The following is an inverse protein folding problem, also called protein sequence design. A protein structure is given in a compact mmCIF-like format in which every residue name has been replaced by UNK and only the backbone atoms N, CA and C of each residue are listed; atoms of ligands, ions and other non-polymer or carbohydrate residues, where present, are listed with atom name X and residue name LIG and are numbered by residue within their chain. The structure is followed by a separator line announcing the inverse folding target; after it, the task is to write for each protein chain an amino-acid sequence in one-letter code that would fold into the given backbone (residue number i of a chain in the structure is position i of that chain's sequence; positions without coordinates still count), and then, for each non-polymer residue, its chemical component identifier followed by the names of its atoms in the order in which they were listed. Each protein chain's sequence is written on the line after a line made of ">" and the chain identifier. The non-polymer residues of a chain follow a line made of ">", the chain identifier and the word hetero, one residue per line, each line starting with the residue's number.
data_IF_744155949278
#
_entry.id   IF_744155949278
#
_cell.length_a   1.000
_cell.length_b   1.000
_cell.length_c   1.000
_cell.angle_alpha   90.00
_cell.angle_beta   90.00
_cell.angle_gamma   90.00
#
_symmetry.space_group_name_H-M   'P 1'
#
loop_
_entity.id
_entity.type
_entity.pdbx_description
1 polymer ?
#
# COMPACT_ATOMS: atom_id res chain seq x y z
N UNK A 1 -17.70 12.46 31.17
CA UNK A 1 -16.93 13.23 31.20
C UNK A 1 -15.21 12.67 31.81
N UNK A 2 -15.50 11.64 31.98
CA UNK A 2 -14.39 10.75 32.55
C UNK A 2 -13.03 10.60 31.39
N UNK A 3 -13.12 10.37 30.07
CA UNK A 3 -12.02 10.30 29.49
C UNK A 3 -11.83 11.65 28.31
N UNK A 4 -12.24 12.63 29.01
CA UNK A 4 -11.98 14.28 28.37
C UNK A 4 -11.10 14.53 28.59
N UNK A 5 -9.87 15.13 28.40
CA UNK A 5 -8.92 16.11 28.64
C UNK A 5 -8.36 17.37 27.86
N UNK A 6 -8.07 18.82 28.65
CA UNK A 6 -7.26 19.25 27.66
C UNK A 6 -6.50 19.64 27.83
N UNK A 7 -5.63 20.20 26.16
CA UNK A 7 -4.27 20.32 26.47
C UNK A 7 -4.38 22.04 26.09
N UNK A 8 -2.91 22.64 26.50
CA UNK A 8 -2.96 23.85 26.06
C UNK A 8 -1.81 24.27 25.35
N UNK A 9 -1.33 25.37 24.15
CA UNK A 9 -0.68 25.90 23.61
C UNK A 9 0.77 25.82 25.39
N UNK A 10 1.77 26.54 24.69
CA UNK A 10 2.59 26.93 25.36
C UNK A 10 2.78 28.56 26.00
N UNK A 11 1.76 29.29 25.13
CA UNK A 11 1.72 30.70 24.91
C UNK A 11 0.61 30.79 25.53
N UNK A 12 -0.12 30.03 26.19
CA UNK A 12 -1.54 29.86 26.85
C UNK A 12 -1.27 30.56 28.27
N UNK A 13 -1.74 31.76 29.26
CA UNK A 13 -1.41 32.04 30.25
C UNK A 13 -1.78 31.37 31.49
N UNK A 14 -1.15 31.07 32.72
CA UNK A 14 -1.48 30.32 33.27
C UNK A 14 -2.66 30.68 34.55
N UNK A 15 -2.86 31.67 34.73
CA UNK A 15 -4.10 31.89 35.08
C UNK A 15 -5.74 31.69 34.31
N UNK A 16 -5.38 31.44 32.42
CA UNK A 16 -6.82 30.78 31.90
C UNK A 16 -6.64 29.67 31.84
N UNK A 17 -5.66 28.76 32.17
CA UNK A 17 -5.32 27.51 32.30
C UNK A 17 -6.33 26.90 33.41
N UNK A 18 -6.12 27.45 34.31
CA UNK A 18 -6.55 26.76 35.30
C UNK A 18 -8.46 27.61 35.34
N UNK A 19 -8.57 28.38 35.21
CA UNK A 19 -9.82 28.80 34.58
C UNK A 19 -10.92 28.13 33.64
N UNK A 20 -10.40 27.25 32.36
CA UNK A 20 -11.02 27.12 31.71
C UNK A 20 -10.85 25.23 32.33
N UNK A 21 -10.26 24.79 33.21
CA UNK A 21 -9.78 23.75 33.10
C UNK A 21 -11.21 23.02 34.99
N UNK A 22 -11.08 24.48 35.41
CA UNK A 22 -11.84 24.65 36.14
C UNK A 22 -13.72 24.83 36.01
N UNK A 23 -13.68 25.37 34.64
CA UNK A 23 -15.31 25.56 34.15
C UNK A 23 -15.58 24.41 33.41
N UNK A 24 -14.61 23.23 32.48
CA UNK A 24 -14.62 21.91 31.70
C UNK A 24 -14.33 21.14 32.78
N UNK A 25 -14.33 21.12 33.70
CA UNK A 25 -14.31 20.07 34.59
C UNK A 25 -13.17 18.90 34.40
N UNK A 26 -12.81 19.13 33.10
CA UNK A 26 -11.57 18.01 32.71
C UNK A 26 -9.89 18.53 33.51
N UNK A 27 -9.32 16.97 32.88
CA UNK A 27 -7.83 16.55 33.77
C UNK A 27 -6.74 17.25 32.29
N UNK A 28 -6.48 18.34 32.95
CA UNK A 28 -5.07 19.00 32.27
C UNK A 28 -4.03 17.78 31.90
N UNK A 29 -3.32 17.85 30.36
CA UNK A 29 -2.54 16.68 30.23
C UNK A 29 -1.11 17.73 29.23
N UNK A 30 -0.26 17.56 29.64
CA UNK A 30 0.83 17.87 28.97
C UNK A 30 0.65 17.86 27.62
N UNK A 31 0.69 16.50 26.87
CA UNK A 31 -0.06 15.94 25.65
C UNK A 31 -0.81 15.08 25.29
N UNK A 32 -1.48 15.03 24.15
CA UNK A 32 -2.16 13.89 23.80
C UNK A 32 -0.87 12.81 23.56
N UNK A 33 -0.95 11.42 24.26
CA UNK A 33 -0.23 10.33 23.67
C UNK A 33 -0.94 9.97 22.92
N UNK A 34 -2.35 9.55 23.03
CA UNK A 34 -3.05 8.81 21.57
C UNK A 34 -4.33 9.47 21.35
N UNK A 35 -4.93 9.81 20.07
CA UNK A 35 -5.98 9.77 19.82
C UNK A 35 -6.60 8.72 18.72
N UNK A 36 -7.71 8.01 19.23
CA UNK A 36 -8.39 7.41 18.63
C UNK A 36 -7.85 6.03 18.19
N UNK A 37 -6.66 5.71 19.45
CA UNK A 37 -5.77 4.55 19.22
C UNK A 37 -4.54 4.60 18.69
N UNK A 38 -4.31 5.61 18.01
CA UNK A 38 -2.80 5.96 17.24
C UNK A 38 -2.31 6.93 18.21
N UNK A 39 -0.62 6.82 17.89
CA UNK A 39 0.27 7.71 18.67
C UNK A 39 -0.14 9.49 18.13
N UNK A 40 -0.39 10.11 18.55
CA UNK A 40 -0.42 11.91 18.10
C UNK A 40 0.92 12.45 17.65
N UNK A 41 2.26 12.02 18.43
CA UNK A 41 3.34 12.43 17.98
C UNK A 41 4.14 11.17 17.53
N UNK A 42 4.69 11.53 16.31
CA UNK A 42 5.84 10.53 16.10
C UNK A 42 7.14 11.15 16.30
N UNK A 43 7.86 10.25 17.27
CA UNK A 43 9.51 11.26 17.58
C UNK A 43 10.42 10.41 16.87
N UNK A 44 11.15 11.02 16.90
CA UNK A 44 12.57 10.31 15.90
C UNK A 44 13.26 9.31 15.93
N UNK A 45 12.90 8.84 17.10
CA UNK A 45 13.01 7.16 17.48
C UNK A 45 11.47 6.37 16.29
N UNK A 46 10.98 6.54 16.16
CA UNK A 46 9.64 5.60 14.87
C UNK A 46 9.33 4.51 15.49
N UNK A 47 10.68 3.61 15.80
CA UNK A 47 9.83 2.31 16.43
C UNK A 47 9.66 2.32 17.69
N UNK A 48 10.00 2.91 19.10
CA UNK A 48 9.35 3.23 19.96
C UNK A 48 8.46 3.82 20.26
N UNK A 49 8.10 4.29 19.47
CA UNK A 49 6.72 4.91 18.75
C UNK A 49 5.36 3.61 18.85
N UNK A 50 5.60 2.43 18.37
CA UNK A 50 4.67 1.54 17.06
C UNK A 50 5.24 0.25 17.69
N UNK A 51 5.88 -0.04 18.84
CA UNK A 51 6.07 -1.53 19.18
C UNK A 51 5.46 -1.82 19.88
N UNK A 52 4.55 -1.10 20.27
CA UNK A 52 3.52 -1.64 21.23
C UNK A 52 2.21 -2.43 20.37
N UNK A 53 2.49 -2.17 18.87
CA UNK A 53 2.09 -3.13 18.07
C UNK A 53 2.58 -4.53 17.90
N UNK A 54 3.67 -4.77 18.34
CA UNK A 54 4.55 -6.30 18.47
C UNK A 54 4.07 -6.58 19.98
N UNK A 55 3.93 -5.79 21.19
CA UNK A 55 3.30 -6.40 22.22
C UNK A 55 1.97 -7.03 21.98
N UNK A 56 1.46 -6.20 21.18
CA UNK A 56 -0.40 -7.06 21.11
C UNK A 56 -0.51 -7.91 20.27
N UNK A 57 0.55 -7.91 19.80
CA UNK A 57 0.67 -9.02 18.65
C UNK A 57 1.27 -10.53 19.40
N UNK A 58 2.64 -10.17 20.33
CA UNK A 58 3.44 -10.89 20.68
C UNK A 58 2.21 -11.67 22.36
N UNK A 59 1.46 -11.16 22.75
CA UNK A 59 -0.12 -11.34 24.09
C UNK A 59 -0.75 -12.26 23.21
N UNK A 60 -1.15 -11.87 21.61
CA UNK A 60 -2.47 -13.17 21.47
C UNK A 60 -1.56 -13.97 21.25
N UNK A 61 -0.81 -14.08 20.48
CA UNK A 61 0.13 -15.42 19.92
C UNK A 61 0.53 -16.41 21.17
N UNK A 62 1.00 -15.72 22.36
CA UNK A 62 1.39 -16.18 23.62
C UNK A 62 -0.01 -16.99 23.94
N UNK A 63 -1.39 -16.36 24.40
CA UNK A 63 -2.43 -16.63 24.50
C UNK A 63 -3.36 -18.47 23.98
N UNK A 64 -2.32 -18.03 22.70
CA UNK A 64 -2.45 -19.56 21.86
C UNK A 64 -1.69 -20.48 21.84
N UNK A 65 -0.42 -20.56 22.64
CA UNK A 65 0.36 -21.37 22.42
C UNK A 65 0.33 -22.77 22.87
N UNK A 66 -0.48 -22.45 23.92
CA UNK A 66 -0.97 -24.03 25.12
C UNK A 66 -1.65 -24.81 24.43
N UNK A 67 -2.76 -24.12 23.27
CA UNK A 67 -3.56 -24.96 23.02
C UNK A 67 -2.98 -25.96 21.58
N UNK A 68 -3.49 -26.92 21.42
CA UNK A 68 -3.41 -28.20 20.43
C UNK A 68 -3.90 -27.54 19.03
N UNK A 69 -3.46 -26.79 18.17
CA UNK A 69 -3.71 -25.82 17.28
C UNK A 69 -2.82 -26.73 15.96
N UNK A 70 -3.95 -27.30 15.73
CA UNK A 70 -3.74 -28.07 13.85
C UNK A 70 -2.82 -26.79 13.35
N UNK A 71 -2.23 -26.87 11.88
CA UNK A 71 -1.88 -25.70 11.17
C UNK A 71 -2.74 -25.18 10.15
N UNK A 72 -3.72 -26.31 10.20
CA UNK A 72 -5.37 -25.31 9.85
C UNK A 72 -5.57 -24.23 10.65
N UNK A 73 -5.64 -24.37 12.13
CA UNK A 73 -5.93 -23.26 12.57
C UNK A 73 -5.00 -22.27 12.65
N UNK A 74 -3.52 -22.32 12.97
CA UNK A 74 -2.55 -21.54 13.07
C UNK A 74 -2.56 -20.68 11.88
N UNK A 75 -3.04 -21.20 10.41
CA UNK A 75 -2.98 -20.38 9.30
C UNK A 75 -4.28 -19.06 9.88
N UNK A 76 -5.36 -19.67 10.16
CA UNK A 76 -6.49 -18.78 10.10
C UNK A 76 -5.97 -17.46 11.50
N UNK A 77 -5.62 -18.01 12.30
CA UNK A 77 -4.94 -17.18 13.51
C UNK A 77 -4.00 -16.06 13.24
N UNK A 78 -2.94 -16.64 12.08
CA UNK A 78 -2.07 -15.76 11.39
C UNK A 78 -2.89 -14.86 10.81
N UNK A 79 -3.56 -15.14 9.56
CA UNK A 79 -4.27 -14.26 8.93
C UNK A 79 -5.21 -13.70 9.70
N UNK A 80 -6.12 -14.01 10.51
CA UNK A 80 -7.40 -13.03 10.40
C UNK A 80 -7.14 -12.26 11.93
N UNK A 81 -5.99 -12.92 12.55
CA UNK A 81 -5.73 -11.83 14.05
C UNK A 81 -4.64 -11.60 13.92
N UNK A 82 -3.24 -12.09 13.90
CA UNK A 82 -1.88 -11.96 14.17
C UNK A 82 -1.96 -10.39 13.10
N UNK A 83 -2.40 -10.75 12.00
CA UNK A 83 -1.58 -9.78 10.75
C UNK A 83 -2.88 -8.77 10.38
N UNK A 84 -4.11 -9.03 11.19
CA UNK A 84 -4.93 -7.95 11.64
C UNK A 84 -4.71 -6.55 12.39
N UNK A 85 -3.56 -7.02 13.36
CA UNK A 85 -3.52 -5.98 14.63
C UNK A 85 -3.14 -4.86 14.56
N UNK A 86 -1.97 -4.87 13.48
CA UNK A 86 -1.15 -3.49 12.32
C UNK A 86 -1.98 -2.70 11.72
N UNK A 87 -3.01 -3.34 11.11
CA UNK A 87 -3.74 -3.49 10.31
C UNK A 87 -4.63 -1.47 10.29
N UNK A 88 -4.78 -1.07 11.10
CA UNK A 88 -5.02 0.38 12.02
C UNK A 88 -4.38 1.15 11.42
N UNK A 89 -3.50 0.85 12.32
CA UNK A 89 -1.93 1.66 12.05
C UNK A 89 -1.31 2.38 11.19
N UNK A 90 -1.14 1.04 10.11
CA UNK A 90 -0.92 0.56 9.18
C UNK A 90 -1.77 1.40 7.38
N UNK A 91 -2.81 1.84 8.02
CA UNK A 91 -3.88 2.94 7.42
C UNK A 91 -3.02 4.68 7.65
N UNK A 92 -2.51 4.77 8.16
CA UNK A 92 -2.06 6.21 8.29
C UNK A 92 -0.84 5.70 8.63
N UNK A 93 0.15 5.40 8.53
CA UNK A 93 1.63 5.46 8.91
C UNK A 93 2.39 4.42 8.44
N UNK A 94 3.86 4.95 7.43
CA UNK A 94 4.45 3.76 7.30
C UNK A 94 5.49 3.46 8.59
N UNK A 95 4.93 2.01 8.94
CA UNK A 95 5.91 1.67 9.95
C UNK A 95 7.36 1.25 9.43
N UNK A 96 8.02 0.71 10.66
CA UNK A 96 10.09 0.71 10.50
C UNK A 96 9.84 -0.68 10.07
N UNK A 97 10.74 -0.95 8.81
CA UNK A 97 10.96 -2.16 8.81
C UNK A 97 11.39 -2.88 9.65
N UNK A 98 12.48 -2.65 10.73
CA UNK A 98 12.60 -3.28 11.92
C UNK A 98 11.58 -3.97 12.68
N UNK A 99 10.40 -3.40 12.96
CA UNK A 99 8.83 -3.71 13.53
C UNK A 99 8.27 -4.62 12.54
N UNK A 100 7.98 -4.75 11.57
CA UNK A 100 7.49 -5.67 10.31
C UNK A 100 9.03 -6.73 10.14
N UNK A 101 9.94 -6.68 10.38
CA UNK A 101 10.49 -8.22 10.35
C UNK A 101 10.69 -8.66 11.75
N UNK A 102 10.36 -8.23 13.03
CA UNK A 102 10.11 -8.85 14.51
C UNK A 102 8.55 -9.65 14.24
N UNK A 103 7.58 -8.94 13.48
CA UNK A 103 6.13 -8.92 13.73
C UNK A 103 5.75 -10.22 12.74
N UNK A 104 7.25 -10.66 11.81
CA UNK A 104 6.97 -11.35 10.32
C UNK A 104 7.79 -12.73 11.36
N UNK A 105 8.90 -12.85 12.34
CA UNK A 105 9.73 -13.37 13.33
C UNK A 105 8.61 -14.23 13.99
N UNK A 106 7.78 -13.05 14.90
CA UNK A 106 6.78 -14.03 15.66
C UNK A 106 6.11 -14.72 15.01
N UNK A 107 5.28 -14.66 13.95
CA UNK A 107 4.36 -15.20 13.37
C UNK A 107 4.80 -16.51 12.75
N UNK A 108 6.29 -16.42 12.29
CA UNK A 108 7.01 -17.73 11.28
C UNK A 108 7.05 -18.59 12.73
N UNK A 109 7.79 -18.21 13.94
CA UNK A 109 8.09 -19.09 15.14
C UNK A 109 6.61 -19.13 15.84
N UNK A 110 5.36 -18.86 15.75
CA UNK A 110 4.20 -19.45 15.86
C UNK A 110 3.68 -20.61 14.93
N UNK A 111 3.95 -20.22 13.24
CA UNK A 111 3.28 -21.08 12.60
C UNK A 111 4.38 -21.97 12.42
N UNK A 112 5.56 -22.27 12.94
CA UNK A 112 6.46 -23.62 13.07
C UNK A 112 6.56 -24.32 14.40
N UNK A 113 5.65 -23.54 15.37
CA UNK A 113 5.72 -24.66 16.46
C UNK A 113 6.68 -24.30 17.68
N UNK A 114 7.40 -23.21 17.63
CA UNK A 114 8.68 -22.90 18.39
C UNK A 114 7.33 -21.99 20.03
N UNK A 115 7.94 -22.40 21.02
CA UNK A 115 7.49 -22.61 22.31
C UNK A 115 8.54 -21.95 23.17
N UNK A 116 8.53 -20.95 23.92
CA UNK A 116 9.23 -20.43 24.74
C UNK A 116 10.58 -20.31 24.14
N UNK A 117 11.76 -20.64 24.70
CA UNK A 117 12.93 -20.87 23.97
C UNK A 117 13.48 -22.15 23.31
N UNK A 118 12.40 -22.68 23.04
CA UNK A 118 13.02 -24.20 22.14
C UNK A 118 12.94 -23.34 20.66
N UNK A 119 14.03 -24.02 20.46
CA UNK A 119 14.15 -23.50 18.68
C UNK A 119 13.95 -24.84 18.16
N UNK A 120 12.88 -24.70 17.18
CA UNK A 120 12.50 -25.42 15.79
C UNK A 120 12.72 -25.52 14.80
N UNK A 121 13.09 -26.25 13.92
CA UNK A 121 13.15 -25.96 12.17
C UNK A 121 12.10 -25.35 11.51
N UNK A 122 12.53 -24.06 11.03
CA UNK A 122 12.48 -23.29 10.35
C UNK A 122 12.11 -23.82 9.11
N UNK A 123 11.53 -24.93 8.18
CA UNK A 123 11.78 -25.43 6.81
C UNK A 123 11.86 -24.52 6.06
N UNK A 124 10.93 -23.24 5.57
CA UNK A 124 10.80 -22.52 4.83
C UNK A 124 10.66 -20.78 5.18
N UNK A 125 11.71 -20.10 4.41
CA UNK A 125 11.72 -18.84 4.94
C UNK A 125 10.23 -18.38 5.01
N UNK A 126 9.81 -17.21 5.72
CA UNK A 126 8.62 -16.43 5.65
C UNK A 126 8.27 -15.76 4.79
N UNK A 127 9.30 -15.08 3.99
CA UNK A 127 8.99 -14.93 2.45
C UNK A 127 8.60 -15.98 1.32
N UNK A 128 9.35 -17.33 1.52
CA UNK A 128 8.24 -18.26 0.93
C UNK A 128 7.14 -18.71 1.48
N UNK A 129 6.30 -18.55 2.83
CA UNK A 129 5.62 -18.32 3.24
C UNK A 129 4.20 -17.45 2.86
N UNK A 130 4.92 -16.04 2.66
CA UNK A 130 4.18 -14.79 1.96
C UNK A 130 3.72 -15.06 0.86
N UNK A 131 4.77 -16.23 -0.46
CA UNK A 131 3.89 -16.39 -1.57
C UNK A 131 2.31 -16.77 -1.74
N UNK A 132 1.77 -16.29 -3.20
CA UNK A 132 0.38 -16.67 -3.67
C UNK A 132 0.30 -17.98 -3.06
N UNK A 133 -0.58 -18.95 -2.73
CA UNK A 133 -0.97 -20.13 -2.77
C UNK A 133 -0.71 -21.11 -4.45
N UNK A 134 -1.28 -20.30 -5.47
CA UNK A 134 -0.78 -20.65 -6.79
C UNK A 134 0.88 -20.65 -6.63
N UNK A 135 1.87 -20.14 -6.02
CA UNK A 135 3.15 -19.61 -6.12
C UNK A 135 4.14 -20.78 -5.26
N UNK A 136 3.04 -21.79 -4.39
CA UNK A 136 3.91 -22.52 -3.63
C UNK A 136 3.98 -21.90 -2.61
N UNK A 137 3.40 -21.06 -1.82
CA UNK A 137 3.68 -20.51 -0.79
C UNK A 137 1.87 -20.56 0.36
N UNK A 138 1.66 -20.01 1.41
CA UNK A 138 0.64 -20.26 2.14
C UNK A 138 -0.39 -19.16 2.39
N UNK A 139 0.36 -18.28 1.41
CA UNK A 139 -0.50 -16.48 1.00
C UNK A 139 -0.74 -16.16 2.42
N UNK A 140 -0.23 -16.09 3.37
CA UNK A 140 0.26 -14.93 4.44
C UNK A 140 0.98 -13.60 3.46
N UNK A 141 0.43 -12.68 4.34
CA UNK A 141 0.72 -10.76 3.90
C UNK A 141 1.81 -10.94 4.04
N UNK A 142 2.70 -10.11 3.18
CA UNK A 142 3.71 -9.57 3.29
C UNK A 142 3.35 -8.24 3.80
N UNK A 143 3.61 -7.89 5.19
CA UNK A 143 3.01 -6.49 6.07
C UNK A 143 4.04 -5.24 5.31
N UNK A 144 4.77 -5.47 4.70
CA UNK A 144 6.11 -4.24 4.23
C UNK A 144 4.84 -3.57 3.16
N UNK A 145 4.74 -4.31 2.37
CA UNK A 145 3.80 -4.27 0.62
C UNK A 145 2.44 -4.21 1.17
N UNK A 146 2.11 -4.65 1.85
CA UNK A 146 0.53 -4.32 2.66
C UNK A 146 0.26 -2.73 3.14
N UNK A 147 1.11 -2.72 3.89
CA UNK A 147 1.35 -1.09 4.19
C UNK A 147 1.13 -0.27 3.47
N UNK A 148 2.06 -0.16 2.43
CA UNK A 148 1.64 0.71 1.30
C UNK A 148 0.98 0.35 0.77
N UNK A 149 0.41 -0.49 0.16
CA UNK A 149 -1.13 -0.58 -0.47
C UNK A 149 -2.17 -0.20 0.67
N UNK A 150 -2.04 -0.11 1.78
CA UNK A 150 -3.09 0.85 2.65
C UNK A 150 -2.69 2.20 2.45
N UNK A 151 -1.71 2.59 2.42
CA UNK A 151 -1.22 3.80 2.54
C UNK A 151 -1.40 4.82 1.01
N UNK A 152 -1.35 4.06 0.06
CA UNK A 152 -2.01 3.86 -1.46
C UNK A 152 -3.45 4.23 -1.65
N UNK A 153 -4.41 3.51 -0.40
CA UNK A 153 -5.32 3.67 -0.56
C UNK A 153 -5.81 5.15 -0.52
N UNK A 154 -5.09 5.92 0.80
CA UNK A 154 -5.48 7.03 1.15
C UNK A 154 -4.95 8.44 0.20
N UNK A 155 -3.99 7.92 -0.11
CA UNK A 155 -3.63 9.08 -1.79
C UNK A 155 -4.50 8.62 -2.82
N UNK A 156 -4.70 7.69 -3.08
CA UNK A 156 -6.24 7.17 -3.76
C UNK A 156 -7.59 8.17 -3.40
N UNK A 157 -8.00 8.20 -2.00
CA UNK A 157 -8.85 8.94 -1.81
C UNK A 157 -8.74 10.60 -1.86
N UNK A 158 -7.39 10.71 -1.71
CA UNK A 158 -7.14 12.24 -2.26
C UNK A 158 -7.22 12.65 -3.84
N UNK A 159 -6.94 11.26 -4.53
CA UNK A 159 -7.24 11.98 -6.22
C UNK A 159 -8.65 11.88 -6.60
N UNK A 160 -9.66 11.62 -5.60
CA UNK A 160 -10.85 11.03 -6.04
C UNK A 160 -12.27 11.62 -5.37
N UNK A 161 -11.49 12.61 -4.25
CA UNK A 161 -12.41 13.40 -3.45
C UNK A 161 -11.77 14.62 -3.03
N UNK A 162 -11.97 15.60 -3.83
CA UNK A 162 -11.33 16.86 -3.83
C UNK A 162 -11.82 17.98 -3.29
N UNK A 163 -13.67 17.56 -2.87
CA UNK A 163 -14.39 18.29 -1.34
C UNK A 163 -13.79 17.87 -0.26
N UNK A 164 -13.17 16.65 -0.01
CA UNK A 164 -12.89 16.05 1.29
C UNK A 164 -11.94 17.13 2.01
N UNK A 165 -12.14 17.79 3.40
CA UNK A 165 -11.39 18.56 4.71
C UNK A 165 -9.85 18.06 4.25
N UNK A 166 -9.60 16.70 3.98
CA UNK A 166 -8.37 15.77 4.04
C UNK A 166 -7.47 16.01 3.17
N UNK A 167 -8.02 16.51 1.68
CA UNK A 167 -7.61 17.01 0.43
C UNK A 167 -7.53 18.33 0.60
N UNK A 168 -8.13 19.42 0.97
CA UNK A 168 -8.28 21.07 1.21
C UNK A 168 -6.82 21.41 2.01
N UNK A 169 -6.71 20.40 3.26
CA UNK A 169 -5.35 20.49 3.71
C UNK A 169 -4.43 20.20 3.41
N UNK A 170 -4.13 18.99 2.73
CA UNK A 170 -3.01 18.28 2.48
C UNK A 170 -2.55 19.08 0.97
N UNK A 171 -3.47 19.60 0.28
CA UNK A 171 -3.41 20.19 -1.01
C UNK A 171 -2.88 21.90 -0.25
N UNK A 172 -3.18 22.52 0.13
CA UNK A 172 -2.95 23.46 0.84
C UNK A 172 -1.88 23.69 1.46
N UNK A 173 -0.96 22.84 1.76
CA UNK A 173 -0.24 22.71 2.85
C UNK A 173 1.11 21.88 2.08
N UNK A 174 1.36 20.58 1.15
CA UNK A 174 2.21 19.78 0.66
C UNK A 174 2.44 19.88 -0.77
N UNK A 175 0.91 20.41 -1.47
CA UNK A 175 1.45 20.52 -3.31
C UNK A 175 0.71 21.66 -3.56
N UNK A 176 0.05 22.97 -3.07
CA UNK A 176 -0.36 23.73 -3.56
C UNK A 176 -0.35 24.13 -5.18
N UNK A 177 0.80 23.98 -5.54
CA UNK A 177 1.03 24.24 -7.06
C UNK A 177 1.20 23.10 -8.10
N UNK A 178 0.92 21.91 -7.38
CA UNK A 178 1.13 20.83 -8.17
C UNK A 178 0.10 19.44 -8.11
N UNK A 179 0.09 18.69 -9.10
CA UNK A 179 -1.13 17.31 -8.43
C UNK A 179 -0.51 16.54 -7.38
N UNK A 180 -0.90 15.80 -6.73
CA UNK A 180 -0.79 14.80 -5.76
C UNK A 180 0.30 13.68 -6.18
N UNK A 181 0.03 13.29 -7.78
CA UNK A 181 1.33 12.25 -8.38
C UNK A 181 2.37 12.99 -8.15
N UNK A 182 2.63 14.28 -8.92
CA UNK A 182 4.02 14.93 -8.29
C UNK A 182 4.22 15.11 -7.29
N UNK A 183 3.86 15.33 -5.91
CA UNK A 183 4.12 15.83 -5.15
C UNK A 183 5.55 14.92 -4.38
N UNK A 184 5.91 16.18 -3.70
CA UNK A 184 7.33 15.43 -3.08
C UNK A 184 7.44 15.78 -1.81
N UNK A 185 8.18 15.13 -0.87
CA UNK A 185 8.18 15.07 0.34
C UNK A 185 9.16 16.20 0.60
N UNK A 186 9.21 17.34 2.31
CA UNK A 186 9.74 17.94 2.82
C UNK A 186 10.29 17.74 4.11
N UNK A 187 11.47 18.18 4.30
CA UNK A 187 12.28 17.93 5.83
C UNK A 187 11.12 18.27 6.91
N UNK A 188 10.21 19.32 7.06
CA UNK A 188 9.50 19.53 7.84
C UNK A 188 7.79 19.07 7.92
N UNK A 189 8.12 18.34 6.89
CA UNK A 189 6.47 17.29 6.38
C UNK A 189 6.26 16.77 7.78
N UNK A 190 5.23 16.75 7.70
CA UNK A 190 4.27 15.71 8.70
C UNK A 190 4.64 14.41 8.56
N UNK A 191 4.70 13.44 9.68
CA UNK A 191 4.93 12.02 9.13
C UNK A 191 3.91 11.09 8.85
N UNK A 192 2.61 11.52 8.75
CA UNK A 192 1.66 11.26 7.95
C UNK A 192 1.80 11.48 6.39
N UNK A 193 2.10 12.61 6.32
CA UNK A 193 2.48 12.90 5.09
C UNK A 193 3.47 12.04 3.92
N UNK A 194 4.55 11.84 4.86
CA UNK A 194 5.67 11.30 4.86
C UNK A 194 5.40 9.62 4.35
N UNK A 195 4.49 9.00 5.06
CA UNK A 195 3.55 8.40 4.89
C UNK A 195 3.26 7.95 3.63
N UNK A 196 2.42 8.99 3.16
CA UNK A 196 1.77 8.85 1.73
C UNK A 196 2.78 8.96 0.48
N UNK A 197 3.66 10.11 0.90
CA UNK A 197 4.37 10.41 -0.43
C UNK A 197 5.63 8.51 -0.52
N UNK A 198 5.57 7.92 0.62
CA UNK A 198 6.23 6.67 0.11
C UNK A 198 5.41 5.72 -0.49
N UNK A 199 4.26 6.02 -0.19
CA UNK A 199 3.20 5.23 -1.42
C UNK A 199 2.78 5.36 -3.29
N UNK A 200 3.25 6.91 -3.10
CA UNK A 200 3.03 7.49 -4.68
C UNK A 200 3.53 6.26 -5.38
N UNK A 201 4.96 5.83 -5.45
CA UNK A 201 5.25 5.25 -6.23
C UNK A 201 4.16 4.08 -6.82
N UNK A 202 3.62 3.11 -6.05
CA UNK A 202 2.81 2.51 -6.23
C UNK A 202 1.54 3.05 -6.87
N UNK A 203 0.70 4.58 -6.70
CA UNK A 203 0.03 5.12 -7.69
C UNK A 203 0.57 5.63 -8.99
N UNK A 204 1.53 6.13 -8.57
CA UNK A 204 2.16 6.35 -10.56
C UNK A 204 2.18 5.23 -11.32
N UNK A 205 2.55 3.88 -10.29
CA UNK A 205 2.89 2.87 -11.21
C UNK A 205 1.17 2.13 -11.70
N UNK A 206 0.45 2.33 -11.10
CA UNK A 206 -1.23 2.02 -11.53
C UNK A 206 -2.38 2.45 -11.72
N UNK A 207 -1.60 3.78 -11.99
CA UNK A 207 -2.89 4.89 -12.44
C UNK A 207 -2.79 5.31 -13.56
N UNK A 208 -4.17 5.58 -14.30
CA UNK A 208 -4.05 6.21 -15.69
C UNK A 208 -4.69 7.38 -15.65
N UNK A 209 -4.51 8.36 -16.82
CA UNK A 209 -5.87 8.87 -16.71
C UNK A 209 -6.71 8.92 -17.77
N UNK A 210 -7.95 9.48 -17.47
CA UNK A 210 -9.01 9.06 -18.65
C UNK A 210 -9.35 10.29 -19.21
N UNK A 211 -8.81 11.04 -19.86
CA UNK A 211 -9.10 12.58 -20.43
C UNK A 211 -10.24 12.63 -21.06
N UNK A 212 -10.91 13.93 -20.36
CA UNK A 212 -12.05 14.24 -20.37
C UNK A 212 -11.83 16.02 -21.11
N UNK A 213 -11.37 17.26 -19.89
CA UNK A 213 -11.37 18.04 -21.09
C UNK A 213 -9.65 18.63 -20.74
N UNK A 214 -8.70 17.60 -20.68
CA UNK A 214 -7.30 17.42 -20.62
C UNK A 214 -6.64 18.59 -19.67
N UNK A 215 -7.41 19.22 -18.63
CA UNK A 215 -6.86 20.17 -18.01
C UNK A 215 -5.70 20.00 -16.49
N UNK A 216 -6.33 18.59 -16.39
CA UNK A 216 -6.04 17.70 -15.16
C UNK A 216 -4.24 17.13 -15.31
N UNK A 217 -3.89 17.05 -16.65
CA UNK A 217 -2.78 16.21 -16.59
C UNK A 217 -2.27 17.04 -17.83
N UNK A 218 -0.46 16.42 -17.41
CA UNK A 218 0.36 16.87 -18.61
C UNK A 218 1.24 16.20 -19.10
N UNK A 219 0.67 16.36 -20.43
CA UNK A 219 0.61 15.43 -21.44
C UNK A 219 2.03 14.68 -21.63
N UNK A 220 3.44 15.04 -21.39
CA UNK A 220 4.63 14.50 -21.11
C UNK A 220 4.59 13.76 -19.93
N UNK A 221 4.22 13.86 -18.80
CA UNK A 221 4.40 13.83 -17.34
C UNK A 221 3.76 12.58 -17.32
N UNK A 222 2.79 12.92 -17.26
CA UNK A 222 1.56 11.77 -16.97
C UNK A 222 0.63 10.53 -17.66
N UNK A 223 0.33 9.42 -17.11
CA UNK A 223 -0.16 8.60 -17.94
C UNK A 223 -1.13 8.95 -18.73
N UNK A 224 -1.78 8.63 -19.60
CA UNK A 224 -3.29 9.35 -20.22
C UNK A 224 -3.63 8.52 -21.78
N UNK A 225 -2.32 7.63 -22.56
CA UNK A 225 -2.85 6.79 -23.42
C UNK A 225 -3.01 5.25 -23.78
N UNK A 226 -3.83 5.09 -23.39
CA UNK A 226 -4.66 4.00 -23.00
C UNK A 226 -4.06 3.20 -24.04
N UNK A 227 -3.67 1.44 -24.29
CA UNK A 227 -3.17 0.67 -25.13
C UNK A 227 -1.44 0.93 -25.16
N UNK A 228 -1.22 1.67 -25.14
CA UNK A 228 0.65 2.24 -25.60
C UNK A 228 1.18 1.59 -23.97
N UNK A 229 2.44 1.16 -24.44
CA UNK A 229 3.58 1.43 -23.49
C UNK A 229 3.47 2.13 -22.78
N UNK A 230 3.70 1.49 -21.86
CA UNK A 230 4.48 2.67 -20.12
C UNK A 230 2.51 3.79 -19.81
N UNK A 231 1.60 3.46 -20.82
CA UNK A 231 0.41 4.57 -21.27
C UNK A 231 1.24 6.22 -20.91
N UNK A 232 1.93 6.46 -21.48
CA UNK A 232 2.81 7.74 -21.43
C UNK A 232 3.57 8.12 -22.97
N UNK A 233 3.69 9.49 -23.19
CA UNK A 233 4.77 9.23 -24.16
C UNK A 233 6.06 8.88 -23.91
N UNK A 234 7.10 8.54 -24.34
CA UNK A 234 8.27 7.91 -24.06
C UNK A 234 9.36 8.95 -24.69
N UNK A 235 8.59 9.37 -26.29
CA UNK A 235 9.32 9.95 -27.11
C UNK A 235 9.11 11.36 -27.46
N UNK A 236 9.34 12.50 -26.83
CA UNK A 236 8.85 13.55 -27.58
C UNK A 236 9.63 13.95 -28.76
N UNK A 237 8.89 14.39 -30.01
CA UNK A 237 10.24 14.90 -31.20
C UNK A 237 10.89 15.59 -31.04
N UNK A 238 10.58 17.25 -30.80
CA UNK A 238 10.87 18.31 -30.55
C UNK A 238 10.30 19.32 -29.40
N UNK A 239 11.27 20.16 -28.96
CA UNK A 239 10.82 20.89 -28.02
C UNK A 239 9.03 21.21 -27.19
N UNK A 240 8.46 20.23 -26.84
CA UNK A 240 7.03 20.87 -26.40
C UNK A 240 8.03 21.63 -24.87
N UNK A 241 7.73 22.63 -24.94
CA UNK A 241 7.60 23.87 -23.40
C UNK A 241 7.37 22.67 -22.43
N UNK A 242 8.16 23.06 -21.30
CA UNK A 242 7.92 22.28 -19.79
C UNK A 242 6.44 22.71 -19.54
N UNK A 243 5.83 21.72 -19.46
CA UNK A 243 3.82 22.02 -18.48
C UNK A 243 2.87 22.41 -20.00
N UNK A 244 2.87 21.59 -21.00
CA UNK A 244 1.87 21.57 -21.89
C UNK A 244 1.17 20.07 -21.16
N UNK A 245 -0.60 20.80 -21.44
CA UNK A 245 -1.26 19.94 -21.09
C UNK A 245 -2.11 19.00 -22.33
N UNK A 246 -2.52 17.89 -21.80
CA UNK A 246 -3.49 16.99 -22.94
C UNK A 246 -4.66 18.12 -23.23
N UNK A 247 -5.02 19.24 -22.68
CA UNK A 247 -6.05 20.04 -23.32
C UNK A 247 -5.48 20.92 -24.56
N UNK A 248 -4.14 21.38 -24.41
CA UNK A 248 -3.48 21.92 -25.79
C UNK A 248 -3.30 21.11 -26.85
N UNK A 249 -3.44 20.14 -26.68
CA UNK A 249 -3.61 19.03 -27.95
C UNK A 249 -5.53 18.75 -28.45
N UNK A 250 -6.26 19.32 -27.78
CA UNK A 250 -7.87 19.04 -28.27
C UNK A 250 -8.36 20.34 -28.70
N UNK A 251 -8.70 20.29 -29.92
CA UNK A 251 -9.52 21.18 -30.47
C UNK A 251 -11.11 21.32 -30.11
N UNK A 252 -11.43 22.23 -29.35
CA UNK A 252 -12.94 21.86 -28.69
C UNK A 252 -14.24 22.76 -30.33
N UNK A 253 -14.01 23.30 -30.71
CA UNK A 253 -14.27 23.86 -31.60
C UNK A 253 -15.00 22.54 -32.65
N UNK A 254 -14.06 21.59 -32.71
CA UNK A 254 -14.19 20.55 -33.74
C UNK A 254 -14.86 19.52 -32.89
N UNK A 255 -14.58 19.21 -31.29
CA UNK A 255 -14.44 18.11 -30.70
C UNK A 255 -13.28 17.54 -30.96
N UNK A 256 -11.89 17.51 -31.57
CA UNK A 256 -11.41 16.07 -32.01
C UNK A 256 -9.73 16.83 -31.28
N UNK A 257 -8.90 15.99 -32.10
CA UNK A 257 -7.74 16.29 -31.61
C UNK A 257 -6.87 16.91 -32.30
N UNK A 258 -5.93 18.14 -32.01
CA UNK A 258 -5.05 18.70 -33.42
C UNK A 258 -4.06 18.04 -33.80
N UNK A 259 -4.26 17.12 -34.96
CA UNK A 259 -3.66 16.40 -35.73
C UNK A 259 -2.33 16.81 -36.39
N UNK A 260 -2.70 18.11 -36.32
CA UNK A 260 -1.35 18.82 -36.94
C UNK A 260 -0.17 18.91 -35.97
N UNK A 261 -0.77 19.37 -34.60
CA UNK A 261 0.21 19.53 -33.48
C UNK A 261 1.11 18.15 -33.28
N UNK A 262 -0.45 17.19 -33.19
CA UNK A 262 0.20 16.03 -32.77
C UNK A 262 1.13 15.50 -33.63
N UNK A 263 0.77 15.55 -34.80
CA UNK A 263 1.97 14.97 -35.61
C UNK A 263 3.37 15.40 -36.03
N UNK A 264 3.26 16.62 -35.44
CA UNK A 264 5.08 17.86 -35.38
C UNK A 264 5.43 17.67 -34.50
N UNK A 265 5.20 17.01 -33.01
CA UNK A 265 5.75 16.65 -31.67
C UNK A 265 6.15 15.37 -31.34
N UNK A 266 4.92 14.78 -31.89
CA UNK A 266 4.96 12.85 -31.17
C UNK A 266 5.41 12.44 -32.44
N UNK A 267 5.94 11.03 -32.10
CA UNK A 267 6.21 10.00 -32.76
C UNK A 267 5.04 9.44 -33.66
N UNK A 268 5.34 8.91 -34.53
CA UNK A 268 4.24 8.22 -35.50
C UNK A 268 3.30 7.57 -34.71
N UNK A 269 3.85 6.49 -33.84
CA UNK A 269 3.06 5.59 -33.37
C UNK A 269 2.55 5.67 -31.94
N UNK A 270 2.95 6.86 -31.24
CA UNK A 270 2.61 8.01 -30.30
C UNK A 270 1.04 9.29 -30.93
N UNK A 271 1.33 9.62 -31.82
CA UNK A 271 0.56 10.84 -32.66
C UNK A 271 -1.05 9.59 -32.97
N UNK A 272 -0.87 8.55 -33.36
CA UNK A 272 -1.77 7.49 -33.68
C UNK A 272 -2.23 7.08 -32.71
N UNK A 273 -1.38 6.37 -31.85
CA UNK A 273 -2.66 6.35 -30.24
C UNK A 273 -3.31 7.31 -29.43
N UNK A 274 -2.80 8.50 -29.99
CA UNK A 274 -3.33 9.63 -29.09
C UNK A 274 -4.62 10.04 -30.08
N UNK A 275 -4.68 10.51 -31.37
CA UNK A 275 -5.50 10.28 -32.36
C UNK A 275 -6.85 9.62 -32.58
N UNK A 276 -6.84 8.05 -31.62
CA UNK A 276 -7.49 6.91 -31.65
C UNK A 276 -8.24 6.92 -30.34
N UNK A 277 -7.83 8.14 -29.60
CA UNK A 277 -8.56 8.45 -27.99
C UNK A 277 -9.92 8.87 -27.78
N UNK A 278 -11.04 8.37 -28.02
CA UNK A 278 -12.10 9.04 -28.03
C UNK A 278 -12.54 9.92 -27.49
N UNK A 279 -12.59 11.14 -27.67
CA UNK A 279 -12.97 12.24 -26.97
C UNK A 279 -14.76 12.52 -26.77
N UNK A 280 -14.77 13.06 -25.45
CA UNK A 280 -16.45 12.78 -24.87
C UNK A 280 -16.75 14.59 -25.77
N UNK A 281 -18.26 14.52 -26.64
CA UNK A 281 -18.82 15.48 -27.22
C UNK A 281 -19.64 16.68 -25.90
N UNK A 282 -19.41 16.24 -24.67
CA UNK A 282 -19.47 17.02 -23.62
C UNK A 282 -18.36 17.43 -23.29
N UNK A 283 -18.08 18.86 -22.38
CA UNK A 283 -16.60 18.86 -21.10
C UNK A 283 -16.81 18.90 -20.19
N UNK A 284 -16.15 17.47 -20.27
CA UNK A 284 -16.13 16.99 -18.73
C UNK A 284 -14.86 16.87 -17.77
N UNK A 285 -14.91 16.65 -16.36
CA UNK A 285 -13.59 16.41 -16.03
C UNK A 285 -12.59 14.97 -16.40
N UNK A 286 -11.45 15.51 -16.70
CA UNK A 286 -10.29 14.43 -16.07
C UNK A 286 -10.51 13.33 -15.07
N UNK A 287 -10.56 12.33 -15.33
CA UNK A 287 -10.46 11.20 -14.24
C UNK A 287 -9.63 10.03 -14.41
N UNK A 288 -8.94 10.21 -13.06
CA UNK A 288 -7.98 8.95 -12.38
C UNK A 288 -8.20 7.12 -12.69
N UNK A 289 -7.99 6.37 -13.29
CA UNK A 289 -8.91 5.17 -13.21
C UNK A 289 -7.26 4.54 -12.67
N UNK A 290 -7.73 2.98 -12.09
CA UNK A 290 -6.73 2.12 -11.33
C UNK A 290 -6.67 1.11 -12.39
N UNK A 291 -5.66 1.16 -13.24
CA UNK A 291 -5.47 0.01 -14.22
C UNK A 291 -5.65 -1.38 -13.87
N UNK A 292 -5.51 -2.05 -12.61
CA UNK A 292 -5.29 -3.09 -12.01
C UNK A 292 -6.80 -3.54 -11.29
N UNK A 293 -8.00 -2.83 -11.96
CA UNK A 293 -9.09 -3.15 -11.70
C UNK A 293 -9.73 -3.12 -12.39
N UNK A 294 -11.19 -3.87 -13.11
CA UNK A 294 -11.59 -4.06 -14.16
C UNK A 294 -12.92 -2.55 -14.20
N UNK A 295 -12.95 -1.96 -12.79
CA UNK A 295 -13.93 -1.16 -12.70
C UNK A 295 -12.85 0.18 -12.62
N UNK A 296 -11.75 0.33 -12.64
CA UNK A 296 -10.74 1.54 -12.78
C UNK A 296 -10.89 1.94 -11.32
N UNK A 297 -11.44 1.34 -10.12
CA UNK A 297 -11.55 1.72 -8.81
C UNK A 297 -10.16 0.71 -8.04
N UNK A 298 -9.50 1.55 -6.95
CA UNK A 298 -8.11 1.38 -6.39
C UNK A 298 -8.87 0.14 -5.77
N UNK A 299 -8.38 -1.03 -5.21
CA UNK A 299 -8.23 -1.56 -4.03
C UNK A 299 -7.36 -2.51 -3.10
N UNK A 300 -6.94 -2.53 -2.17
CA UNK A 300 -5.74 -2.78 -1.52
C UNK A 300 -5.44 -3.87 -1.86
N UNK A 301 -6.02 -4.68 -2.13
CA UNK A 301 -5.76 -6.20 -2.77
C UNK A 301 -4.94 -5.77 -4.30
N UNK A 302 -5.27 -5.31 -5.26
CA UNK A 302 -4.27 -4.90 -6.78
C UNK A 302 -3.35 -4.55 -6.15
N UNK A 303 -3.40 -2.99 -5.24
CA UNK A 303 -2.56 -2.24 -4.98
C UNK A 303 -1.26 -2.95 -3.94
N UNK A 304 -1.91 -4.25 -3.09
CA UNK A 304 -0.58 -4.77 -2.33
C UNK A 304 -0.01 -5.98 -3.67
N UNK A 305 -0.41 -6.33 -4.70
CA UNK A 305 -0.04 -7.47 -5.79
C UNK A 305 0.69 -6.32 -6.65
N UNK A 306 0.75 -5.31 -6.72
CA UNK A 306 1.28 -4.24 -7.66
C UNK A 306 2.37 -3.93 -7.15
N UNK A 307 2.72 -3.53 -5.11
CA UNK A 307 3.50 -2.81 -4.66
C UNK A 307 4.91 -4.42 -4.79
N UNK A 308 4.37 -5.54 -4.39
CA UNK A 308 5.01 -6.87 -4.86
C UNK A 308 6.04 -6.24 -6.19
N UNK A 309 4.97 -6.36 -7.17
CA UNK A 309 6.17 -6.44 -8.26
C UNK A 309 7.05 -5.16 -8.50
N UNK A 310 6.47 -3.98 -7.99
CA UNK A 310 7.36 -2.80 -8.68
C UNK A 310 8.45 -3.00 -7.72
N UNK A 311 8.72 -3.15 -6.26
CA UNK A 311 9.56 -3.02 -5.22
C UNK A 311 10.39 -4.52 -5.47
N UNK A 312 9.58 -5.50 -5.86
CA UNK A 312 10.49 -7.16 -6.02
C UNK A 312 11.10 -7.24 -6.70
N UNK A 313 11.28 -6.15 -8.09
CA UNK A 313 11.98 -6.13 -9.31
C UNK A 313 13.43 -6.12 -9.01
N UNK A 314 13.80 -4.90 -7.81
CA UNK A 314 15.07 -5.39 -7.51
C UNK A 314 16.26 -6.36 -6.91
N UNK A 315 15.71 -7.38 -6.73
CA UNK A 315 16.29 -8.08 -6.13
C UNK A 315 16.53 -9.86 -6.44
N UNK A 316 15.63 -10.30 -7.48
CA UNK A 316 15.12 -11.81 -7.04
C UNK A 316 15.01 -12.30 -8.75
N UNK A 317 16.03 -12.58 -8.87
CA UNK A 317 16.17 -13.65 -10.79
C UNK A 317 15.38 -14.76 -10.95
N UNK A 318 14.05 -14.29 -11.78
CA UNK A 318 13.16 -15.53 -11.98
C UNK A 318 13.89 -16.73 -12.55
N UNK A 319 13.51 -17.82 -11.78
CA UNK A 319 13.87 -18.90 -11.87
C UNK A 319 12.69 -20.11 -13.09
N UNK A 320 12.84 -20.31 -14.61
CA UNK A 320 12.77 -20.45 -15.42
C UNK A 320 11.92 -21.50 -15.36
N UNK A 321 11.68 -22.24 -14.63
CA UNK A 321 10.78 -23.66 -14.55
C UNK A 321 9.14 -22.89 -13.31
N UNK A 322 8.32 -21.57 -13.96
CA UNK A 322 7.19 -21.06 -13.30
C UNK A 322 5.90 -22.29 -13.49
N UNK A 323 5.91 -22.03 -15.13
CA UNK A 323 4.58 -23.04 -15.17
C UNK A 323 4.35 -24.15 -14.76
N UNK A 324 4.80 -25.38 -15.02
CA UNK A 324 4.59 -26.48 -14.63
C UNK A 324 3.85 -26.65 -12.78
N UNK A 325 5.02 -25.59 -11.98
CA UNK A 325 4.53 -26.06 -11.06
C UNK A 325 3.25 -24.82 -10.14
N UNK A 326 2.89 -24.22 -11.24
CA UNK A 326 1.83 -22.94 -10.59
C UNK A 326 0.23 -24.03 -10.67
N UNK A 327 0.64 -24.87 -11.88
CA UNK A 327 0.04 -25.90 -12.39
C UNK A 327 -0.70 -26.71 -10.89
N UNK A 328 0.17 -27.14 -10.41
CA UNK A 328 0.11 -28.83 -9.31
C UNK A 328 0.19 -27.46 -7.77
N UNK A 329 0.59 -26.31 -8.02
CA UNK A 329 -0.06 -25.13 -6.66
C UNK A 329 -1.75 -25.43 -6.69
N UNK A 330 -1.76 -24.79 -8.19
CA UNK A 330 -3.51 -24.60 -8.42
C UNK A 330 -4.16 -25.71 -8.25
N UNK A 331 -3.73 -26.55 -9.00
CA UNK A 331 -4.69 -28.39 -8.51
C UNK A 331 -4.62 -28.91 -6.65
N UNK A 332 -3.72 -28.63 -6.12
CA UNK A 332 -3.84 -29.10 -4.46
C UNK A 332 -4.93 -27.91 -4.13
N UNK A 333 -4.65 -26.82 -4.06
CA UNK A 333 -5.21 -25.25 -3.27
C UNK A 333 -7.03 -25.71 -3.74
N UNK A 334 -7.40 -26.26 -4.60
CA UNK A 334 -8.54 -26.20 -5.42
C UNK A 334 -9.06 -27.58 -4.69
N UNK A 335 -8.48 -28.52 -4.37
CA UNK A 335 -9.16 -29.97 -4.44
C UNK A 335 -10.30 -29.81 -2.97
N UNK A 336 -11.34 -30.45 -3.34
CA UNK A 336 -12.11 -30.29 -1.93
C UNK A 336 -11.98 -31.42 -1.27
N UNK A 337 -10.90 -31.07 -0.11
CA UNK A 337 -10.50 -31.95 1.11
C UNK A 337 -10.07 -31.10 2.20
N UNK A 338 -9.86 -31.89 2.95
CA UNK A 338 -9.57 -31.45 4.60
C UNK A 338 -8.22 -30.11 4.36
N UNK A 339 -8.22 -29.34 4.95
CA UNK A 339 -7.19 -28.38 5.11
C UNK A 339 -5.95 -29.14 5.58
N UNK A 340 -6.20 -29.76 6.58
CA UNK A 340 -4.99 -30.75 6.94
C UNK A 340 -4.07 -31.60 5.89
N UNK A 341 -5.06 -32.01 5.10
CA UNK A 341 -4.46 -33.18 4.02
C UNK A 341 -3.62 -31.84 3.18
N UNK A 342 -4.73 -31.25 2.32
CA UNK A 342 -3.76 -29.66 1.55
C UNK A 342 -2.24 -29.13 2.53
N UNK A 343 -2.44 -28.84 3.41
CA UNK A 343 -1.03 -28.46 4.30
C UNK A 343 0.04 -29.17 4.06
N UNK A 344 -0.57 -31.59 4.45
CA UNK A 344 0.33 -31.93 4.20
C UNK A 344 1.12 -32.40 2.21
N UNK A 345 -0.32 -32.42 2.33
CA UNK A 345 0.50 -32.06 0.24
C UNK A 345 1.60 -30.97 0.39
N UNK A 346 1.14 -29.97 0.43
CA UNK A 346 2.02 -28.88 0.43
C UNK A 346 3.80 -28.85 0.80
N UNK A 347 3.14 -29.58 2.11
CA UNK A 347 4.80 -29.98 2.61
C UNK A 347 5.59 -31.12 2.16
N UNK A 348 4.89 -32.04 1.38
CA UNK A 348 5.13 -33.04 0.54
C UNK A 348 5.73 -32.65 -0.60
N UNK A 349 5.02 -31.37 -1.23
CA UNK A 349 5.48 -31.25 -2.61
C UNK A 349 6.62 -29.90 -2.29
N UNK A 350 6.88 -29.71 -0.82
CA UNK A 350 8.31 -28.74 -0.83
C UNK A 350 9.11 -29.42 -0.18
N UNK A 351 9.35 -31.07 -0.24
CA UNK A 351 10.43 -31.68 0.71
C UNK A 351 10.57 -31.23 1.85
N UNK A 352 9.43 -31.20 2.48
CA UNK A 352 9.73 -30.87 4.21
C UNK A 352 8.88 -31.34 5.16
N UNK A 353 9.01 -32.50 4.53
CA UNK A 353 8.34 -33.61 5.75
C UNK A 353 9.54 -34.22 6.89
N UNK A 354 9.20 -33.96 8.27
CA UNK A 354 10.33 -34.64 9.15
C UNK A 354 10.80 -35.97 8.93
N UNK A 355 11.26 -36.59 7.93
CA UNK A 355 11.46 -37.81 7.06
C UNK A 355 13.36 -38.29 8.16
N UNK A 356 13.51 -39.11 8.36
CA UNK A 356 14.99 -39.45 8.95
C UNK A 356 15.81 -38.80 8.22
N UNK A 357 15.96 -39.16 6.95
CA UNK A 357 17.16 -38.38 6.13
C UNK A 357 16.63 -36.75 5.88
N UNK A 358 15.84 -35.95 6.26
CA UNK A 358 15.50 -34.45 5.99
C UNK A 358 15.88 -33.98 7.18
N UNK A 359 15.82 -34.50 8.77
CA UNK A 359 16.39 -34.70 10.05
C UNK A 359 18.08 -34.49 10.58
N UNK A 360 18.64 -35.26 9.08
CA UNK A 360 19.94 -35.73 9.53
C UNK A 360 21.03 -34.47 8.33
N UNK A 361 20.31 -34.00 7.82
CA UNK A 361 20.60 -32.30 7.07
C UNK A 361 20.69 -31.32 8.12
#
# INVERSE_FOLDING_TARGET
>A
MEKSSVYFSSNTRGNHRDEIVSLLGVKEVDRFDSYLGLPTLVGRVKYQTFSFLKDRVWKKLQGWKGKMLSKVGKEVLIKAIAQAIPTYTMGVFHLPVKLFDELNSLCAKFWWGQIGNEKKIHWKSWDCLTQPKREGGMGFRDLRYFNLAMLAKQGWRLLKNHESLMFKCFKAIYFPRCNLLHAKDSPNSSFVWKSMVAALPILKSGCCWRVGNGESNEATKDKWIPNYPSNKILHPVHDMEEGWRVSDLIDWDIHGWKRDIIMAHFNREEAESICRIPLSQRVVEDLVVWLHNKKGEYSVRSGYHLARQVLRKAGWAESSNRSGRQQLWSTLWKLKILGKIKIFGWRACHDILPTRMSLAK
#
